data_IF_974548237908
#
_entry.id   IF_974548237908
#
_cell.length_a   1.000
_cell.length_b   1.000
_cell.length_c   1.000
_cell.angle_alpha   90.00
_cell.angle_beta   90.00
_cell.angle_gamma   90.00
#
_symmetry.space_group_name_H-M   'P 1'
#
loop_
_entity.id
_entity.type
_entity.pdbx_description
1 polymer ?
#
# COMPACT_ATOMS: atom_id res chain seq x y z
N UNK A 1 -13.13 -6.36 -20.63
CA UNK A 1 -11.77 -6.58 -21.48
C UNK A 1 -12.05 -7.29 -22.71
N UNK A 2 -11.70 -7.30 -23.61
CA UNK A 2 -11.54 -8.71 -24.49
C UNK A 2 -11.07 -9.84 -24.15
N UNK A 3 -11.39 -11.00 -25.03
CA UNK A 3 -10.99 -11.98 -24.42
C UNK A 3 -9.57 -12.16 -24.88
N UNK A 4 -8.78 -11.63 -25.63
CA UNK A 4 -7.76 -11.26 -26.14
C UNK A 4 -6.83 -10.94 -25.44
N UNK A 5 -7.51 -9.61 -24.70
CA UNK A 5 -6.90 -9.40 -23.22
C UNK A 5 -6.51 -9.40 -22.12
N UNK A 6 -7.44 -10.23 -22.03
CA UNK A 6 -7.04 -10.90 -20.60
C UNK A 6 -5.93 -12.01 -20.61
N UNK A 7 -5.56 -12.85 -21.45
CA UNK A 7 -4.25 -13.72 -21.50
C UNK A 7 -3.01 -12.56 -21.38
N UNK A 8 -3.49 -10.72 -21.22
CA UNK A 8 -2.02 -10.46 -21.64
C UNK A 8 -2.42 -9.43 -20.28
N UNK A 9 -3.28 -9.72 -19.24
CA UNK A 9 -3.67 -8.47 -18.47
C UNK A 9 -2.27 -7.83 -17.66
N UNK A 10 -1.61 -9.63 -17.12
CA UNK A 10 -0.59 -9.42 -16.13
C UNK A 10 0.35 -9.19 -16.34
N UNK A 11 0.84 -8.90 -18.30
CA UNK A 11 2.41 -8.96 -18.66
C UNK A 11 2.43 -7.62 -18.21
N UNK A 12 3.73 -7.24 -17.87
CA UNK A 12 4.54 -5.75 -17.84
C UNK A 12 3.74 -5.17 -19.51
N UNK A 13 3.51 -3.99 -19.00
CA UNK A 13 3.34 -2.56 -20.02
C UNK A 13 1.93 -3.10 -21.32
N UNK A 14 1.28 -4.39 -20.79
CA UNK A 14 0.05 -4.38 -21.41
C UNK A 14 -1.03 -3.74 -21.15
N UNK A 15 -1.33 -3.28 -22.63
CA UNK A 15 -2.47 -2.19 -22.51
C UNK A 15 -3.23 -2.80 -23.78
N UNK A 16 -5.04 -2.92 -23.59
CA UNK A 16 -5.99 -3.15 -23.88
C UNK A 16 -6.33 -2.12 -25.44
N UNK A 17 -6.15 -1.05 -25.26
CA UNK A 17 -5.89 0.42 -26.36
C UNK A 17 -5.36 1.51 -26.61
N UNK A 18 -4.39 0.84 -27.65
CA UNK A 18 -3.17 1.28 -27.92
C UNK A 18 -3.46 2.83 -28.59
N UNK A 19 -4.48 3.41 -28.69
CA UNK A 19 -5.00 5.02 -29.02
C UNK A 19 -3.91 5.93 -28.43
N UNK A 20 -3.55 6.58 -29.07
CA UNK A 20 -2.07 7.53 -28.63
C UNK A 20 -2.45 8.66 -28.15
N UNK A 21 -2.24 8.47 -26.72
CA UNK A 21 -0.92 9.20 -25.94
C UNK A 21 -1.18 10.49 -25.48
N UNK A 22 -2.55 11.33 -25.52
CA UNK A 22 -2.72 12.76 -25.13
C UNK A 22 -3.83 12.30 -23.71
N UNK A 23 -3.23 11.58 -22.66
CA UNK A 23 -4.30 11.49 -21.64
C UNK A 23 -3.55 10.79 -20.63
N UNK A 24 -3.07 11.27 -19.62
CA UNK A 24 -2.21 10.00 -18.74
C UNK A 24 -2.89 8.93 -18.24
N UNK A 25 -2.21 8.20 -19.16
CA UNK A 25 -3.23 6.97 -18.80
C UNK A 25 -2.08 5.44 -18.62
N UNK A 26 -2.41 5.15 -17.23
CA UNK A 26 -1.44 4.56 -17.01
C UNK A 26 -0.49 3.12 -17.37
N UNK A 27 0.72 3.08 -17.25
CA UNK A 27 1.69 2.55 -17.84
C UNK A 27 1.95 1.26 -18.27
N UNK A 28 0.58 0.61 -17.64
CA UNK A 28 0.27 -0.66 -18.07
C UNK A 28 1.23 -1.98 -16.74
N UNK A 29 1.36 -1.18 -15.65
CA UNK A 29 2.44 -1.85 -14.75
C UNK A 29 1.72 -2.78 -13.72
N UNK A 30 0.44 -1.83 -13.59
CA UNK A 30 -0.22 -2.15 -12.14
C UNK A 30 -0.99 -3.56 -12.02
N UNK A 31 -1.18 -3.87 -12.66
CA UNK A 31 -1.24 -5.43 -12.99
C UNK A 31 -0.23 -6.70 -12.85
N UNK A 32 0.99 -6.64 -13.71
CA UNK A 32 2.04 -7.00 -13.44
C UNK A 32 2.54 -6.84 -11.92
N UNK A 33 2.76 -6.04 -11.41
CA UNK A 33 2.64 -6.21 -9.81
C UNK A 33 2.02 -6.17 -9.14
N UNK A 34 0.50 -6.32 -8.94
CA UNK A 34 0.07 -6.85 -8.43
C UNK A 34 -0.17 -8.66 -8.50
N UNK A 35 -0.21 -8.81 -9.47
CA UNK A 35 0.00 -10.23 -10.21
C UNK A 35 1.46 -10.71 -8.87
N UNK A 36 2.90 -9.92 -9.32
CA UNK A 36 4.29 -9.94 -8.49
C UNK A 36 3.67 -10.15 -6.81
N UNK A 37 3.53 -9.31 -6.62
CA UNK A 37 2.66 -9.09 -4.97
C UNK A 37 1.69 -10.52 -4.47
N UNK A 38 1.33 -10.54 -5.10
CA UNK A 38 0.07 -11.89 -4.43
C UNK A 38 0.62 -12.95 -4.78
N UNK A 39 1.66 -13.58 -5.95
CA UNK A 39 2.30 -14.99 -5.71
C UNK A 39 3.86 -14.58 -4.49
N UNK A 40 3.83 -13.47 -4.86
CA UNK A 40 4.96 -13.38 -3.12
C UNK A 40 4.62 -13.73 -2.11
N UNK A 41 2.99 -13.56 -1.67
CA UNK A 41 2.01 -14.20 -0.77
C UNK A 41 1.99 -15.20 -1.02
N UNK A 42 2.30 -15.74 -1.60
CA UNK A 42 2.15 -17.71 -2.15
C UNK A 42 0.62 -17.84 -2.47
N UNK A 43 -0.59 -16.63 -2.55
CA UNK A 43 -1.35 -16.54 -3.53
C UNK A 43 -1.84 -16.61 -5.19
N UNK A 44 -3.11 -16.15 -5.09
CA UNK A 44 -3.13 -16.42 -6.78
C UNK A 44 -3.72 -15.09 -6.90
N UNK A 45 -4.28 -14.68 -8.15
CA UNK A 45 -4.74 -13.51 -9.14
C UNK A 45 -5.37 -13.90 -10.24
N UNK A 46 -6.64 -13.85 -10.45
CA UNK A 46 -7.76 -14.13 -11.43
C UNK A 46 -8.33 -13.23 -11.88
N UNK A 47 -8.64 -13.18 -13.64
CA UNK A 47 -10.11 -12.29 -13.63
C UNK A 47 -10.90 -13.04 -14.66
N UNK A 48 -12.30 -12.34 -14.16
CA UNK A 48 -12.99 -12.77 -15.22
C UNK A 48 -13.54 -11.24 -15.88
N UNK A 49 -14.11 -11.35 -16.91
CA UNK A 49 -14.30 -9.97 -18.00
C UNK A 49 -15.57 -10.56 -19.36
N UNK A 50 -16.46 -9.55 -19.37
CA UNK A 50 -17.63 -9.75 -20.25
C UNK A 50 -17.28 -7.89 -21.15
N UNK A 51 -17.20 -7.48 -22.16
CA UNK A 51 -17.19 -6.53 -22.44
C UNK A 51 -18.60 -5.84 -22.30
N UNK A 52 -18.99 -4.72 -22.01
CA UNK A 52 -20.14 -4.00 -21.53
C UNK A 52 -21.10 -4.73 -20.65
N UNK A 53 -20.50 -5.43 -20.05
CA UNK A 53 -21.05 -5.99 -18.63
C UNK A 53 -20.48 -5.73 -17.31
N UNK A 54 -19.32 -6.10 -17.10
CA UNK A 54 -17.88 -5.91 -16.47
C UNK A 54 -16.68 -6.72 -16.38
N UNK A 55 -15.84 -6.33 -15.04
CA UNK A 55 -14.84 -7.42 -15.02
C UNK A 55 -14.98 -7.43 -13.53
N UNK A 56 -14.26 -8.90 -12.81
CA UNK A 56 -14.09 -8.97 -11.36
C UNK A 56 -12.78 -10.03 -11.65
N UNK A 57 -12.10 -8.96 -10.70
CA UNK A 57 -10.94 -9.40 -10.28
C UNK A 57 -10.96 -10.16 -8.76
N UNK A 58 -10.31 -11.50 -8.46
CA UNK A 58 -10.22 -12.44 -7.62
C UNK A 58 -9.08 -12.42 -7.02
N UNK A 59 -8.70 -12.11 -5.59
CA UNK A 59 -7.44 -12.44 -5.13
C UNK A 59 -7.53 -13.58 -4.05
N UNK A 60 -6.79 -14.68 -4.15
CA UNK A 60 -6.82 -15.54 -3.20
C UNK A 60 -5.33 -15.17 -2.18
N UNK A 61 -5.36 -15.55 -1.31
CA UNK A 61 -3.89 -15.09 -0.52
C UNK A 61 -3.99 -15.86 0.41
N UNK A 62 -3.20 -17.32 1.07
CA UNK A 62 -3.18 -17.96 2.08
C UNK A 62 -2.17 -17.04 3.22
N UNK A 63 -3.53 -17.20 4.61
CA UNK A 63 -2.54 -16.57 5.57
C UNK A 63 -3.06 -17.81 7.07
N UNK A 64 -2.17 -17.74 7.57
CA UNK A 64 -1.94 -18.43 8.92
C UNK A 64 -3.37 -17.93 10.04
N UNK A 65 -4.16 -18.25 10.74
CA UNK A 65 -4.85 -17.79 11.67
C UNK A 65 -4.15 -17.88 12.95
N UNK A 66 -3.76 -15.96 13.11
CA UNK A 66 -3.29 -15.87 14.79
C UNK A 66 -4.24 -17.03 15.58
N UNK A 67 -3.83 -17.70 16.11
CA UNK A 67 -4.43 -18.87 16.91
C UNK A 67 -4.71 -17.88 18.75
N UNK A 68 -3.84 -16.42 18.81
CA UNK A 68 -3.62 -16.11 19.68
C UNK A 68 -4.26 -14.81 19.70
N UNK A 69 -4.71 -14.62 18.63
CA UNK A 69 -6.22 -13.49 18.15
C UNK A 69 -7.43 -13.18 18.89
N UNK A 70 -7.00 -12.31 20.70
CA UNK A 70 -7.33 -12.01 20.81
C UNK A 70 -7.96 -10.58 20.14
N UNK A 71 -9.13 -10.33 20.21
CA UNK A 71 -9.83 -9.01 19.60
C UNK A 71 -9.33 -7.57 19.98
N UNK A 72 -7.82 -7.43 19.02
CA UNK A 72 -7.82 -6.23 19.90
C UNK A 72 -8.20 -5.12 20.25
N UNK A 73 -8.26 -5.30 21.52
CA UNK A 73 -8.89 -3.40 22.21
C UNK A 73 -10.33 -3.12 21.24
N UNK A 74 -11.46 -3.77 21.92
CA UNK A 74 -12.67 -3.16 21.50
C UNK A 74 -12.25 -1.69 21.94
N UNK A 75 -11.82 -0.42 21.45
CA UNK A 75 -11.84 0.93 21.01
C UNK A 75 -12.64 1.41 21.96
N UNK A 76 -13.07 0.90 23.42
CA UNK A 76 -14.08 1.82 24.07
C UNK A 76 -13.94 2.62 24.60
N UNK A 77 -12.50 3.06 24.76
CA UNK A 77 -12.13 4.25 25.11
C UNK A 77 -10.57 4.63 24.53
N UNK A 78 -10.11 4.92 23.24
CA UNK A 78 -9.49 5.34 22.50
C UNK A 78 -9.77 6.64 22.92
N UNK A 79 -9.86 7.83 23.63
CA UNK A 79 -10.34 9.03 23.44
C UNK A 79 -9.54 10.07 22.47
N UNK A 80 -10.19 9.76 21.10
CA UNK A 80 -9.41 10.72 20.48
C UNK A 80 -9.63 12.21 20.03
N UNK A 81 -10.30 12.62 21.46
CA UNK A 81 -10.35 14.14 21.61
C UNK A 81 -9.22 15.10 22.28
N UNK A 82 -8.50 14.00 23.02
CA UNK A 82 -6.78 13.95 23.40
C UNK A 82 -5.97 14.27 22.46
N UNK A 83 -5.70 15.79 22.71
CA UNK A 83 -4.43 16.63 21.78
C UNK A 83 -3.32 15.71 22.00
N UNK A 84 -2.73 15.35 20.99
CA UNK A 84 -1.02 15.01 21.21
C UNK A 84 -0.45 16.32 21.44
N UNK A 85 -0.78 17.35 21.52
CA UNK A 85 0.23 19.09 21.41
C UNK A 85 1.02 18.72 22.79
N UNK A 86 2.52 19.46 22.70
CA UNK A 86 2.85 19.10 24.18
C UNK A 86 3.88 17.86 24.21
N UNK A 87 3.36 16.78 23.70
CA UNK A 87 3.71 15.13 23.67
C UNK A 87 5.59 15.12 22.88
N UNK A 88 6.25 14.81 23.72
CA UNK A 88 7.89 14.68 23.37
C UNK A 88 8.10 13.14 22.67
N UNK A 89 8.54 13.05 21.46
CA UNK A 89 8.83 11.85 20.15
C UNK A 89 9.94 11.99 20.19
N UNK A 90 10.24 10.79 20.40
CA UNK A 90 12.09 10.34 19.91
C UNK A 90 11.35 9.51 18.34
N UNK A 91 11.93 10.55 17.42
CA UNK A 91 12.05 9.55 15.81
C UNK A 91 13.67 9.05 15.98
N UNK A 92 13.66 8.17 15.55
CA UNK A 92 14.68 7.38 14.90
C UNK A 92 14.60 7.19 13.74
N UNK A 93 15.06 7.62 12.56
CA UNK A 93 15.40 7.16 11.53
C UNK A 93 16.75 7.52 10.82
N UNK A 94 16.88 6.79 9.74
CA UNK A 94 18.42 6.37 8.98
C UNK A 94 18.22 6.99 7.71
N UNK A 95 17.46 7.63 7.12
CA UNK A 95 17.61 8.51 5.84
C UNK A 95 16.93 9.97 6.19
N UNK A 96 17.78 10.74 6.23
CA UNK A 96 17.39 13.02 6.37
C UNK A 96 16.59 13.29 6.00
N UNK A 97 15.87 12.42 4.04
CA UNK A 97 14.82 13.17 4.23
C UNK A 97 13.81 12.65 4.76
N UNK A 98 13.69 11.68 4.64
CA UNK A 98 12.70 11.09 5.78
C UNK A 98 12.29 11.43 7.09
N UNK A 99 13.41 11.84 7.76
CA UNK A 99 13.53 12.12 9.00
C UNK A 99 13.10 13.38 9.00
N UNK A 100 13.15 14.39 7.97
CA UNK A 100 12.51 16.09 7.91
C UNK A 100 11.69 15.50 7.70
N UNK A 101 10.71 14.78 6.79
CA UNK A 101 9.21 14.96 6.40
C UNK A 101 8.49 14.44 7.58
N UNK A 102 8.88 13.59 8.09
CA UNK A 102 8.54 13.07 9.62
C UNK A 102 8.18 13.84 10.87
N UNK A 103 9.40 14.88 10.89
CA UNK A 103 9.45 15.78 11.77
C UNK A 103 8.71 17.62 11.61
N UNK A 104 8.34 17.53 10.25
CA UNK A 104 7.79 18.19 9.70
C UNK A 104 6.42 17.78 9.91
N UNK A 105 5.51 16.87 9.94
CA UNK A 105 4.11 15.74 10.04
C UNK A 105 4.11 16.03 11.75
N UNK A 106 5.26 15.66 12.52
CA UNK A 106 5.13 15.83 14.16
C UNK A 106 4.92 17.16 14.69
N UNK A 107 5.79 18.08 13.87
CA UNK A 107 5.43 19.51 14.21
C UNK A 107 4.22 19.93 14.16
N UNK A 108 3.85 20.16 13.09
CA UNK A 108 1.76 20.08 12.74
C UNK A 108 1.34 19.53 13.46
N UNK A 109 1.67 18.49 14.04
CA UNK A 109 0.58 18.31 15.48
C UNK A 109 0.90 18.60 16.84
N UNK A 110 1.67 19.43 16.98
CA UNK A 110 1.79 20.44 18.40
C UNK A 110 3.03 19.56 19.08
N UNK A 111 3.55 18.82 18.75
CA UNK A 111 4.17 17.42 18.97
C UNK A 111 6.02 18.07 19.05
N UNK A 112 6.54 17.91 20.28
CA UNK A 112 7.84 18.24 20.82
C UNK A 112 8.65 16.42 20.12
N UNK A 113 9.34 17.34 18.51
CA UNK A 113 10.56 16.06 18.14
C UNK A 113 11.84 16.23 18.79
N UNK A 114 12.22 15.06 18.68
CA UNK A 114 13.75 15.16 19.65
C UNK A 114 13.86 14.30 18.43
N UNK A 115 15.28 14.55 17.71
CA UNK A 115 15.55 13.08 16.38
C UNK A 115 16.95 12.72 16.90
N UNK A 116 17.11 11.12 16.39
CA UNK A 116 18.04 10.76 16.51
C UNK A 116 18.27 9.70 15.52
N UNK A 117 19.40 9.82 14.93
CA UNK A 117 19.86 8.63 13.74
C UNK A 117 20.20 7.34 14.29
N UNK A 118 19.54 6.37 13.50
CA UNK A 118 19.82 4.93 13.52
C UNK A 118 21.12 4.89 13.00
N UNK A 119 22.10 4.88 13.70
CA UNK A 119 23.17 4.35 13.69
C UNK A 119 23.85 2.80 13.14
N UNK A 120 23.89 2.65 11.64
CA UNK A 120 23.82 0.99 11.43
C UNK A 120 25.45 0.44 11.56
N UNK A 121 25.57 -0.48 12.88
CA UNK A 121 26.65 -0.98 13.12
C UNK A 121 26.73 -1.57 11.99
N UNK A 122 28.40 -1.79 11.50
CA UNK A 122 28.73 -2.58 10.46
C UNK A 122 28.97 -4.11 10.70
#
# INVERSE_FOLDING_TARGET
MSKDFISHVFEPFAQEDSCARTSYMGTGLGMAIAKQLTEMMEGNIAVESELDVGTTFTVTIPFELDSNYKEAYALENVDFSKSLSGLKVLLVEDNELNMEIAKFILENAELESITMRKEVRD
#
